data_IF_924346693393
#
_entry.id   IF_924346693393
#
_cell.length_a   1.000
_cell.length_b   1.000
_cell.length_c   1.000
_cell.angle_alpha   90.00
_cell.angle_beta   90.00
_cell.angle_gamma   90.00
#
_symmetry.space_group_name_H-M   'P 1'
#
loop_
_entity.id
_entity.type
_entity.pdbx_description
1 polymer ?
#
# COMPACT_ATOMS: atom_id res chain seq x y z
N UNK A 1 -22.68 -30.72 40.20
CA UNK A 1 -21.26 -29.77 39.38
C UNK A 1 -20.81 -30.61 38.42
N UNK A 2 -20.67 -29.93 37.04
CA UNK A 2 -20.16 -30.45 36.12
C UNK A 2 -18.96 -29.27 35.78
N UNK A 3 -17.67 -29.93 35.63
CA UNK A 3 -16.14 -29.60 35.62
C UNK A 3 -16.35 -29.63 34.00
N UNK A 4 -16.25 -28.19 33.41
CA UNK A 4 -15.87 -28.76 32.56
C UNK A 4 -14.52 -28.28 32.20
N UNK A 5 -13.99 -29.00 31.46
CA UNK A 5 -11.99 -29.04 31.09
C UNK A 5 -12.20 -28.36 29.56
N UNK A 6 -11.69 -26.94 29.57
CA UNK A 6 -11.33 -26.45 28.16
C UNK A 6 -10.21 -27.18 27.54
N UNK A 7 -11.01 -27.24 26.65
CA UNK A 7 -10.01 -28.63 25.31
C UNK A 7 -8.73 -27.15 25.00
N UNK A 8 -7.61 -27.96 25.45
CA UNK A 8 -6.25 -27.08 24.91
C UNK A 8 -6.04 -27.70 23.86
N UNK A 9 -5.53 -26.24 22.62
CA UNK A 9 -5.71 -26.93 21.53
C UNK A 9 -3.57 -26.86 21.11
N UNK A 10 -2.82 -27.97 21.22
CA UNK A 10 -1.84 -28.36 21.16
C UNK A 10 -0.96 -28.90 19.92
N UNK A 11 -0.92 -27.59 19.09
CA UNK A 11 -0.36 -28.15 17.58
C UNK A 11 0.61 -27.32 16.69
N UNK A 12 -0.25 -25.85 16.80
CA UNK A 12 0.56 -25.39 15.77
C UNK A 12 2.11 -24.87 16.40
N UNK A 13 2.67 -24.72 17.30
CA UNK A 13 4.27 -24.43 17.76
C UNK A 13 4.98 -25.86 17.13
N UNK A 14 4.29 -26.71 17.41
CA UNK A 14 5.12 -28.03 17.60
C UNK A 14 5.93 -28.51 16.89
N UNK A 15 5.36 -28.34 15.34
CA UNK A 15 5.53 -28.61 13.97
C UNK A 15 6.39 -28.29 13.28
N UNK A 16 6.65 -26.89 13.61
CA UNK A 16 7.40 -25.87 12.93
C UNK A 16 8.72 -26.46 13.37
N UNK A 17 9.10 -26.29 14.83
CA UNK A 17 9.97 -26.94 15.45
C UNK A 17 10.85 -28.49 15.45
N UNK A 18 9.80 -29.52 14.71
CA UNK A 18 10.21 -30.58 14.87
C UNK A 18 10.71 -30.58 13.28
N UNK A 19 9.71 -30.38 12.10
CA UNK A 19 9.61 -30.55 10.97
C UNK A 19 11.18 -29.79 10.28
N UNK A 20 11.89 -28.71 10.89
CA UNK A 20 12.54 -27.85 10.11
C UNK A 20 14.12 -28.31 10.26
N UNK A 21 14.51 -29.24 11.47
CA UNK A 21 15.65 -29.54 11.59
C UNK A 21 15.68 -30.47 10.84
N UNK A 22 14.97 -30.90 10.50
CA UNK A 22 14.91 -32.37 9.65
C UNK A 22 14.27 -32.29 8.38
N UNK A 23 14.28 -31.05 7.80
CA UNK A 23 14.48 -30.74 6.35
C UNK A 23 15.72 -30.88 5.75
N UNK A 24 16.01 -31.42 4.61
CA UNK A 24 17.32 -31.22 3.71
C UNK A 24 17.51 -29.92 3.75
N UNK A 25 18.51 -29.58 2.84
CA UNK A 25 18.97 -27.87 2.96
C UNK A 25 18.80 -27.51 1.69
N UNK A 26 18.92 -28.47 0.84
CA UNK A 26 18.24 -27.71 -0.75
C UNK A 26 16.76 -28.11 -0.77
N UNK A 27 15.73 -28.83 0.22
CA UNK A 27 14.71 -28.34 0.30
C UNK A 27 13.97 -26.70 1.48
N UNK A 28 14.81 -26.60 2.05
CA UNK A 28 15.02 -25.32 2.68
C UNK A 28 15.46 -24.02 2.08
N UNK A 29 16.53 -24.01 1.11
CA UNK A 29 16.65 -23.20 0.26
C UNK A 29 15.84 -23.07 -0.99
N UNK A 30 15.26 -24.19 -1.15
CA UNK A 30 13.86 -23.69 -2.54
C UNK A 30 13.22 -23.07 -1.81
N UNK A 31 12.21 -23.75 -0.41
CA UNK A 31 11.11 -22.87 0.23
C UNK A 31 11.41 -21.43 0.17
N UNK A 32 12.59 -21.00 0.43
CA UNK A 32 12.96 -19.74 0.91
C UNK A 32 13.02 -18.67 -0.56
N UNK A 33 13.49 -19.77 -1.80
CA UNK A 33 13.66 -19.16 -2.94
C UNK A 33 12.21 -19.01 -3.60
N UNK A 34 10.92 -19.03 -2.81
CA UNK A 34 9.87 -18.97 -3.16
C UNK A 34 9.04 -17.80 -2.19
N UNK A 35 9.71 -17.35 -1.32
CA UNK A 35 9.49 -16.75 -0.34
C UNK A 35 9.92 -14.85 -1.00
N UNK A 36 9.17 -13.72 -0.39
CA UNK A 36 9.78 -12.26 -0.46
C UNK A 36 10.66 -12.06 0.43
N UNK A 37 11.86 -11.17 0.35
CA UNK A 37 12.89 -10.57 1.43
C UNK A 37 12.35 -10.79 2.88
N UNK A 38 11.30 -9.71 2.78
CA UNK A 38 10.34 -9.58 3.91
C UNK A 38 9.37 -10.89 4.36
N UNK A 39 9.05 -11.73 3.91
CA UNK A 39 8.60 -13.07 4.13
C UNK A 39 9.85 -13.91 5.15
N UNK A 40 10.83 -13.95 4.60
CA UNK A 40 12.30 -14.50 5.45
C UNK A 40 12.29 -13.71 6.47
N UNK A 41 12.83 -12.13 6.38
CA UNK A 41 13.13 -11.43 7.64
C UNK A 41 12.10 -11.60 8.55
N UNK A 42 10.62 -11.18 8.21
CA UNK A 42 9.73 -10.56 9.21
C UNK A 42 8.83 -11.93 9.83
N UNK A 43 8.74 -12.91 9.12
CA UNK A 43 7.89 -14.21 9.77
C UNK A 43 8.89 -15.71 9.67
N UNK A 44 10.13 -15.97 8.33
CA UNK A 44 10.27 -17.22 8.77
C UNK A 44 11.40 -17.48 9.33
N UNK A 45 12.47 -16.59 9.79
CA UNK A 45 13.41 -16.12 10.53
C UNK A 45 13.08 -16.27 12.14
N UNK A 46 11.54 -16.08 12.40
CA UNK A 46 10.87 -16.41 13.60
C UNK A 46 10.34 -17.11 14.01
N UNK A 47 10.65 -18.37 13.31
CA UNK A 47 10.14 -19.86 13.46
C UNK A 47 10.61 -20.73 14.41
N UNK A 48 12.18 -20.59 14.57
CA UNK A 48 12.94 -21.62 15.21
C UNK A 48 13.93 -21.07 15.36
N UNK A 49 14.84 -21.60 16.09
CA UNK A 49 16.59 -21.07 16.17
C UNK A 49 17.38 -21.34 15.11
N UNK A 50 17.46 -22.30 14.42
CA UNK A 50 18.06 -23.10 13.48
C UNK A 50 17.88 -22.21 11.90
N UNK A 51 16.62 -21.80 11.61
CA UNK A 51 15.99 -21.17 11.03
C UNK A 51 16.38 -19.36 10.98
N UNK A 52 16.63 -19.13 12.49
CA UNK A 52 17.24 -17.26 12.46
C UNK A 52 18.62 -17.73 12.40
N UNK A 53 19.54 -18.63 12.56
CA UNK A 53 21.07 -19.14 12.12
C UNK A 53 21.24 -19.08 10.82
N UNK A 54 20.53 -19.77 10.26
CA UNK A 54 20.94 -20.05 8.64
C UNK A 54 20.37 -18.53 8.26
N UNK A 55 19.53 -17.70 8.16
CA UNK A 55 19.49 -16.54 7.85
C UNK A 55 19.64 -15.69 8.62
N UNK A 56 20.86 -15.38 8.86
CA UNK A 56 21.91 -14.33 9.83
C UNK A 56 22.13 -13.15 8.46
N UNK A 57 22.43 -13.29 6.90
CA UNK A 57 22.78 -12.17 6.67
C UNK A 57 21.79 -11.24 6.53
N UNK A 58 22.96 -9.95 6.18
CA UNK A 58 21.92 -8.43 5.87
C UNK A 58 20.88 -8.47 4.75
N UNK A 59 20.55 -9.33 3.67
CA UNK A 59 19.78 -9.88 3.19
C UNK A 59 18.44 -10.33 3.67
N UNK A 60 18.39 -10.86 4.59
CA UNK A 60 17.48 -11.59 5.03
C UNK A 60 16.99 -11.20 7.03
N UNK A 61 17.81 -9.60 7.19
CA UNK A 61 17.88 -9.45 8.45
C UNK A 61 16.12 -7.52 8.25
N UNK A 62 16.82 -7.05 6.48
CA UNK A 62 16.40 -5.68 7.21
C UNK A 62 15.20 -6.36 5.96
N UNK A 63 14.19 -5.47 6.73
CA UNK A 63 12.48 -5.61 6.46
C UNK A 63 12.13 -4.25 5.16
N UNK A 64 11.98 -4.46 4.21
CA UNK A 64 12.01 -3.37 3.16
C UNK A 64 10.25 -2.94 3.02
N UNK A 65 9.69 -1.77 3.52
CA UNK A 65 8.73 -1.34 3.71
C UNK A 65 7.90 -0.69 2.30
N UNK A 66 8.38 -0.69 1.51
CA UNK A 66 7.58 -0.30 0.21
C UNK A 66 7.34 -1.54 -0.57
N UNK A 67 8.31 -3.06 -0.06
CA UNK A 67 7.78 -4.49 -0.89
C UNK A 67 6.50 -4.72 0.73
N UNK A 68 6.04 -5.46 -0.44
CA UNK A 68 4.77 -6.35 0.70
C UNK A 68 5.51 -6.66 2.22
N UNK A 69 5.09 -6.64 3.34
CA UNK A 69 5.14 -7.53 4.59
C UNK A 69 3.95 -7.97 5.12
N UNK A 70 4.42 -9.58 6.00
CA UNK A 70 3.16 -9.85 6.38
C UNK A 70 2.44 -9.65 7.17
N UNK A 71 1.20 -9.83 7.11
CA UNK A 71 0.23 -8.69 7.95
C UNK A 71 0.75 -8.62 9.77
N UNK A 72 0.58 -9.74 10.11
CA UNK A 72 0.79 -10.35 11.42
C UNK A 72 2.08 -9.74 11.76
N UNK A 73 3.20 -9.51 11.35
CA UNK A 73 4.47 -9.12 11.59
C UNK A 73 4.26 -7.74 11.67
N UNK A 74 3.58 -7.36 10.81
CA UNK A 74 3.73 -5.48 10.84
C UNK A 74 2.87 -5.22 11.58
N UNK A 75 1.53 -5.75 11.76
CA UNK A 75 0.66 -5.22 13.02
C UNK A 75 1.21 -6.03 14.55
N UNK A 76 2.17 -6.43 14.33
CA UNK A 76 2.53 -6.95 15.79
C UNK A 76 4.33 -5.75 16.54
N UNK A 77 4.28 -5.40 15.17
CA UNK A 77 5.21 -4.46 15.69
C UNK A 77 4.95 -3.04 15.42
N UNK A 78 4.05 -2.65 14.62
CA UNK A 78 2.99 -0.82 14.75
C UNK A 78 1.88 -0.18 15.22
N UNK A 79 1.29 -2.19 16.26
CA UNK A 79 0.17 -1.73 17.17
C UNK A 79 1.09 -1.76 18.20
N UNK A 80 2.28 -1.93 18.55
CA UNK A 80 2.92 -1.64 19.64
C UNK A 80 3.06 -0.59 20.71
N UNK A 81 2.61 -0.29 21.88
CA UNK A 81 2.50 1.21 22.56
C UNK A 81 4.15 1.82 22.11
N UNK A 82 3.86 3.27 21.69
CA UNK A 82 4.93 3.39 21.38
C UNK A 82 6.15 3.55 20.19
N UNK A 83 5.29 2.48 19.35
CA UNK A 83 5.64 2.74 17.60
C UNK A 83 6.19 3.30 16.92
N UNK A 84 5.35 4.23 17.06
CA UNK A 84 5.39 5.88 16.49
C UNK A 84 6.25 7.13 17.64
N UNK A 85 6.05 7.02 18.48
CA UNK A 85 6.26 8.07 19.54
C UNK A 85 8.32 8.35 19.16
N UNK A 86 9.22 7.66 18.71
CA UNK A 86 10.31 8.27 18.34
C UNK A 86 10.44 9.03 17.02
N UNK A 87 9.63 8.54 16.36
CA UNK A 87 9.58 9.20 14.61
C UNK A 87 8.92 10.99 14.69
N UNK A 88 9.51 11.61 14.21
CA UNK A 88 9.35 12.96 14.24
C UNK A 88 8.50 12.87 12.84
N UNK A 89 7.28 13.64 12.24
CA UNK A 89 6.31 13.99 11.24
C UNK A 89 7.22 13.48 10.31
N UNK A 90 7.73 14.04 9.44
CA UNK A 90 8.51 13.68 8.49
C UNK A 90 8.72 12.21 8.20
N UNK A 91 9.35 11.35 8.98
CA UNK A 91 9.34 9.86 9.52
C UNK A 91 8.21 9.33 8.76
N UNK A 92 7.29 9.99 10.00
CA UNK A 92 5.81 9.17 10.15
C UNK A 92 4.70 9.23 8.50
N UNK A 93 5.66 9.92 7.80
CA UNK A 93 4.73 10.33 6.37
C UNK A 93 5.81 9.72 5.22
N UNK A 94 6.89 9.48 5.72
CA UNK A 94 7.70 8.45 4.93
C UNK A 94 7.06 6.74 5.19
N UNK A 95 7.06 6.64 6.43
CA UNK A 95 6.52 5.42 6.42
C UNK A 95 4.95 5.16 6.04
N UNK A 96 4.36 6.02 6.00
CA UNK A 96 2.94 5.71 5.24
C UNK A 96 2.89 6.08 3.55
N UNK A 97 3.67 6.13 3.14
CA UNK A 97 4.42 6.19 1.79
C UNK A 97 4.66 5.42 1.47
N UNK A 98 5.72 4.97 2.17
CA UNK A 98 6.08 3.01 1.83
C UNK A 98 4.67 2.39 1.89
N UNK A 99 4.71 2.00 2.93
CA UNK A 99 3.11 0.99 3.45
C UNK A 99 2.78 0.98 2.05
N UNK A 100 1.56 2.72 2.17
CA UNK A 100 1.01 2.25 0.72
C UNK A 100 1.21 2.39 -1.03
N UNK A 101 2.94 2.08 -0.96
CA UNK A 101 3.75 1.70 -2.52
C UNK A 101 3.56 -0.06 -1.98
N UNK A 102 3.31 -0.08 -0.85
CA UNK A 102 3.63 -2.17 -0.91
C UNK A 102 2.37 -2.58 -1.53
N UNK A 103 0.76 -1.81 -1.60
CA UNK A 103 -0.07 -2.47 -1.72
C UNK A 103 -0.94 -3.49 -0.50
N UNK A 104 -0.35 -3.52 0.09
CA UNK A 104 -0.72 -4.97 1.35
C UNK A 104 -1.63 -3.63 2.14
N UNK A 105 -3.65 -4.19 1.67
CA UNK A 105 -4.39 -2.96 2.86
C UNK A 105 -4.39 -3.58 3.98
N UNK A 106 -3.97 -4.53 4.33
CA UNK A 106 -4.04 -4.86 6.16
C UNK A 106 -3.09 -3.93 6.78
N UNK A 107 -2.10 -3.86 6.33
CA UNK A 107 -0.70 -2.89 6.82
C UNK A 107 -0.97 -1.40 6.45
N UNK A 108 -2.06 -1.18 5.97
CA UNK A 108 -2.30 0.32 5.32
C UNK A 108 -2.97 0.91 6.55
N UNK A 109 -4.53 0.05 7.12
CA UNK A 109 -5.35 -0.16 7.88
C UNK A 109 -4.06 -0.09 9.22
N UNK A 110 -3.34 -0.74 9.60
CA UNK A 110 -2.58 -0.88 10.85
C UNK A 110 -1.74 0.94 10.98
N UNK A 111 -1.11 1.22 9.81
CA UNK A 111 -0.29 2.16 9.59
C UNK A 111 -1.18 3.77 9.91
N UNK A 112 -2.55 3.69 9.32
CA UNK A 112 -3.14 5.49 9.32
C UNK A 112 -3.93 4.75 10.60
N UNK A 113 -4.10 3.89 11.57
CA UNK A 113 -4.35 4.15 13.03
C UNK A 113 -3.00 4.45 13.55
N UNK A 114 -1.62 4.01 13.10
CA UNK A 114 -0.49 4.13 14.02
C UNK A 114 -0.28 5.68 13.93
N UNK A 115 -0.19 5.98 12.83
CA UNK A 115 -0.05 7.33 11.77
C UNK A 115 0.67 8.72 12.85
N UNK A 116 -0.70 8.74 13.12
CA UNK A 116 -0.87 9.79 14.40
C UNK A 116 -0.68 11.21 13.92
N UNK A 117 -0.97 11.78 12.87
CA UNK A 117 -0.80 12.39 11.85
C UNK A 117 -2.40 12.87 10.85
N UNK A 118 -2.92 14.60 10.81
CA UNK A 118 -4.33 14.85 9.85
C UNK A 118 -3.24 14.59 8.09
N UNK A 119 -4.19 14.17 7.57
CA UNK A 119 -4.11 13.75 5.95
C UNK A 119 -3.32 12.50 5.77
N UNK A 120 -2.83 11.71 6.53
CA UNK A 120 -2.34 10.87 6.21
C UNK A 120 -3.06 9.64 5.17
N UNK A 121 -4.03 9.67 5.25
CA UNK A 121 -4.94 8.81 4.26
C UNK A 121 -5.05 9.36 2.50
N UNK A 122 -4.63 10.89 2.77
CA UNK A 122 -4.52 11.65 1.32
C UNK A 122 -3.33 11.09 0.99
N UNK A 123 -2.44 11.15 1.75
CA UNK A 123 -0.95 11.33 1.48
C UNK A 123 -0.28 9.88 1.00
N UNK A 124 -1.08 8.75 1.78
CA UNK A 124 -1.16 7.34 1.15
C UNK A 124 -2.03 7.10 -0.33
N UNK A 125 -3.03 7.97 -0.38
CA UNK A 125 -3.35 8.26 -1.79
C UNK A 125 -2.42 8.22 -2.94
N UNK A 126 -1.68 9.37 -2.54
CA UNK A 126 -1.06 10.18 -3.50
C UNK A 126 0.05 9.04 -3.75
N UNK A 127 0.63 8.18 -3.33
CA UNK A 127 1.70 7.38 -3.07
C UNK A 127 0.99 5.85 -3.75
N UNK A 128 0.28 5.54 -3.00
CA UNK A 128 -0.26 4.19 -3.80
C UNK A 128 -0.99 4.78 -5.41
N UNK A 129 -0.89 5.70 -5.79
CA UNK A 129 -1.84 5.92 -7.28
C UNK A 129 -0.14 6.02 -7.58
N UNK A 130 0.89 6.59 -7.15
CA UNK A 130 2.15 6.36 -7.87
C UNK A 130 2.78 5.42 -8.29
N UNK A 131 2.60 4.31 -6.99
CA UNK A 131 2.96 2.93 -7.42
C UNK A 131 2.00 1.95 -8.06
N UNK A 132 0.92 2.42 -8.86
CA UNK A 132 0.00 2.39 -9.46
C UNK A 132 -0.76 0.87 -8.24
N UNK A 133 -1.05 1.08 -7.34
CA UNK A 133 -1.60 0.21 -6.50
C UNK A 133 -3.52 0.48 -6.47
N UNK A 134 -4.05 0.19 -7.51
CA UNK A 134 -5.49 0.64 -7.86
C UNK A 134 -6.37 0.70 -6.45
N UNK A 135 -6.13 -0.98 -6.05
CA UNK A 135 -7.15 -1.38 -4.72
C UNK A 135 -7.07 -0.67 -3.89
N UNK A 136 -5.54 -0.37 -3.44
CA UNK A 136 -5.49 0.60 -2.13
C UNK A 136 -6.24 1.99 -2.53
N UNK A 137 -5.94 2.61 -3.91
CA UNK A 137 -6.76 3.55 -3.93
C UNK A 137 -8.29 3.34 -3.98
N UNK A 138 -8.71 2.88 -4.01
CA UNK A 138 -9.98 2.46 -4.39
C UNK A 138 -10.61 3.02 -2.78
N UNK A 139 -10.28 1.52 -1.56
CA UNK A 139 -10.21 1.45 -0.33
C UNK A 139 -9.74 3.19 0.27
N UNK A 140 -8.47 3.62 -0.14
CA UNK A 140 -8.52 4.69 0.76
C UNK A 140 -9.51 5.95 0.44
N UNK A 141 -9.91 6.26 -0.65
CA UNK A 141 -11.14 6.57 -1.28
C UNK A 141 -11.98 6.85 -0.59
N UNK A 142 -13.00 5.39 -0.24
CA UNK A 142 -14.28 4.65 0.48
C UNK A 142 -13.28 6.00 2.10
N UNK A 143 -12.71 5.42 2.36
CA UNK A 143 -12.01 5.90 3.34
C UNK A 143 -12.31 7.42 3.83
N UNK A 144 -12.16 8.22 2.84
CA UNK A 144 -11.82 9.88 2.95
C UNK A 144 -12.96 9.82 2.61
N UNK A 145 -14.04 9.62 1.60
CA UNK A 145 -15.05 9.67 1.43
C UNK A 145 -16.47 9.78 2.90
N UNK A 146 -16.01 8.49 3.46
CA UNK A 146 -16.92 8.26 4.92
C UNK A 146 -16.02 8.71 5.96
N UNK A 147 -14.98 9.28 5.96
CA UNK A 147 -14.26 9.69 7.09
C UNK A 147 -14.41 11.20 7.52
N UNK A 148 -15.15 11.73 8.55
CA UNK A 148 -15.22 13.14 9.47
C UNK A 148 -14.21 13.46 9.73
N UNK A 149 -13.09 13.75 8.63
CA UNK A 149 -12.22 15.07 8.42
C UNK A 149 -12.70 16.07 8.57
N UNK A 150 -12.94 16.83 9.53
CA UNK A 150 -13.74 18.42 9.96
C UNK A 150 -13.32 19.30 8.51
N UNK A 151 -12.35 19.09 7.69
CA UNK A 151 -11.30 20.04 6.81
C UNK A 151 -11.34 18.81 5.33
N UNK A 152 -11.72 18.07 5.11
CA UNK A 152 -11.94 17.43 4.02
C UNK A 152 -12.78 18.61 3.37
N UNK A 153 -12.10 18.45 2.14
CA UNK A 153 -12.26 18.86 0.61
C UNK A 153 -13.66 18.14 0.42
N UNK A 154 -15.03 18.81 0.48
CA UNK A 154 -16.60 18.22 0.72
C UNK A 154 -16.87 17.57 -0.41
N UNK A 155 -15.95 17.35 -1.25
CA UNK A 155 -16.20 16.82 -2.71
C UNK A 155 -14.96 15.86 -3.35
N UNK A 156 -13.66 15.94 -2.38
CA UNK A 156 -12.62 14.62 -2.95
C UNK A 156 -12.05 15.38 -3.89
N UNK A 157 -12.28 16.59 -4.75
CA UNK A 157 -11.74 16.55 -5.82
C UNK A 157 -10.37 17.02 -5.68
N UNK A 158 -10.12 17.76 -4.78
CA UNK A 158 -8.31 18.07 -4.81
C UNK A 158 -7.50 16.83 -4.72
N UNK A 159 -8.28 15.26 -3.47
CA UNK A 159 -7.44 14.54 -3.34
C UNK A 159 -7.57 13.81 -4.74
N UNK A 160 -8.61 13.24 -5.34
CA UNK A 160 -8.70 12.88 -6.84
C UNK A 160 -7.68 13.50 -8.00
N UNK A 161 -7.53 14.86 -7.86
CA UNK A 161 -6.81 15.48 -8.71
C UNK A 161 -5.29 15.70 -8.74
N UNK A 162 -4.97 15.79 -7.49
CA UNK A 162 -3.67 15.04 -6.70
C UNK A 162 -3.08 13.54 -7.24
N UNK A 163 -3.97 12.73 -6.80
CA UNK A 163 -3.44 11.42 -7.32
C UNK A 163 -3.30 11.32 -8.29
N UNK A 164 -4.72 11.70 -9.38
CA UNK A 164 -4.32 11.30 -10.65
C UNK A 164 -3.37 11.96 -11.28
N UNK A 165 -2.34 12.79 -10.89
CA UNK A 165 -0.98 13.94 -10.97
C UNK A 165 0.07 12.91 -10.89
N UNK A 166 0.18 11.93 -9.82
CA UNK A 166 0.75 10.81 -9.24
C UNK A 166 0.67 9.66 -9.93
N UNK A 167 -0.48 9.09 -10.51
CA UNK A 167 -0.63 7.96 -11.30
C UNK A 167 -0.04 8.48 -12.40
N UNK A 168 -0.52 9.69 -13.03
CA UNK A 168 0.18 9.72 -14.70
C UNK A 168 2.04 10.09 -14.44
N UNK A 169 2.48 10.35 -13.43
CA UNK A 169 3.60 10.51 -12.47
C UNK A 169 4.55 9.22 -12.86
N UNK A 170 3.50 8.22 -12.46
CA UNK A 170 3.65 7.08 -12.27
C UNK A 170 3.59 6.04 -13.92
N UNK A 171 3.03 6.39 -14.66
CA UNK A 171 2.55 6.02 -15.85
C UNK A 171 1.55 4.58 -15.53
N UNK A 172 0.59 4.66 -14.51
CA UNK A 172 -0.23 4.20 -14.04
C UNK A 172 -1.62 4.19 -14.40
N UNK A 173 -2.01 3.80 -15.94
CA UNK A 173 -2.83 4.00 -17.07
C UNK A 173 -4.46 3.56 -16.07
N UNK A 174 -4.68 2.09 -15.41
CA UNK A 174 -5.65 1.86 -15.00
C UNK A 174 -5.83 2.78 -13.55
N UNK A 175 -5.02 3.39 -13.04
CA UNK A 175 -5.32 4.53 -12.08
C UNK A 175 -6.35 5.84 -12.65
N UNK A 176 -5.31 5.95 -13.59
CA UNK A 176 -5.95 7.19 -14.19
C UNK A 176 -7.23 7.16 -14.72
N UNK A 177 -7.52 6.14 -15.45
CA UNK A 177 -8.77 5.57 -15.96
C UNK A 177 -9.85 5.68 -14.62
N UNK A 178 -9.43 5.23 -13.56
CA UNK A 178 -10.65 5.35 -12.55
C UNK A 178 -10.55 6.52 -12.13
N UNK A 179 -9.88 7.30 -11.55
CA UNK A 179 -9.71 8.16 -10.77
C UNK A 179 -10.14 9.31 -12.15
N UNK A 180 -9.97 9.16 -12.98
CA UNK A 180 -10.93 9.87 -14.07
C UNK A 180 -12.18 9.85 -14.16
N UNK A 181 -13.20 8.72 -13.95
CA UNK A 181 -14.27 8.33 -13.63
C UNK A 181 -14.70 8.97 -12.42
N UNK A 182 -14.41 9.04 -11.56
CA UNK A 182 -14.45 9.90 -10.29
C UNK A 182 -14.90 11.32 -10.46
N UNK A 183 -14.14 11.88 -10.97
CA UNK A 183 -14.00 13.37 -11.79
C UNK A 183 -14.76 13.50 -13.29
N UNK A 184 -15.93 13.59 -12.93
CA UNK A 184 -16.68 13.67 -14.23
C UNK A 184 -17.03 15.56 -14.36
N UNK A 185 -16.47 16.24 -13.55
CA UNK A 185 -16.95 17.60 -13.11
C UNK A 185 -15.60 18.52 -13.09
N UNK A 186 -14.69 18.64 -12.48
CA UNK A 186 -13.35 18.99 -13.02
C UNK A 186 -12.49 18.65 -14.11
N UNK A 187 -12.00 18.85 -15.03
CA UNK A 187 -10.84 19.11 -15.68
C UNK A 187 -9.65 19.42 -14.83
N UNK A 188 -8.93 18.50 -14.08
CA UNK A 188 -7.67 18.88 -13.89
C UNK A 188 -6.74 19.35 -14.84
N UNK A 189 -5.84 20.04 -14.75
CA UNK A 189 -5.29 20.63 -16.13
C UNK A 189 -5.04 19.46 -16.97
N UNK A 190 -5.15 19.03 -18.22
CA UNK A 190 -4.65 18.16 -19.10
C UNK A 190 -3.14 18.71 -19.34
N UNK A 191 -2.86 19.62 -19.39
CA UNK A 191 -1.51 19.87 -19.40
C UNK A 191 -0.56 19.38 -18.22
N UNK A 192 -1.02 19.68 -17.49
CA UNK A 192 -0.70 18.99 -15.89
C UNK A 192 0.14 17.20 -16.36
N UNK A 193 -0.91 16.54 -16.40
CA UNK A 193 -1.12 15.43 -16.26
C UNK A 193 -0.56 14.94 -17.45
N UNK A 194 -0.36 15.48 -18.87
CA UNK A 194 0.41 14.96 -19.96
C UNK A 194 2.31 15.62 -19.66
N UNK A 195 1.87 16.48 -18.92
CA UNK A 195 3.07 16.90 -18.65
C UNK A 195 4.03 15.68 -17.25
N UNK A 196 3.29 15.40 -16.59
CA UNK A 196 4.00 15.06 -15.52
C UNK A 196 4.11 13.46 -15.94
N UNK A 197 3.38 12.65 -16.97
CA UNK A 197 3.85 11.39 -17.92
C UNK A 197 4.88 11.62 -18.62
N UNK A 198 4.46 12.50 -19.35
CA UNK A 198 5.89 12.91 -19.96
C UNK A 198 7.25 13.10 -19.60
N UNK A 199 7.08 13.91 -19.19
CA UNK A 199 8.69 13.90 -17.90
C UNK A 199 9.27 12.73 -17.43
N UNK A 200 8.45 11.39 -17.15
CA UNK A 200 9.01 10.17 -16.62
C UNK A 200 8.98 9.61 -17.62
N UNK A 201 8.70 9.80 -19.13
CA UNK A 201 8.64 8.78 -20.36
C UNK A 201 7.54 7.97 -20.50
N UNK A 202 6.66 7.94 -19.95
CA UNK A 202 5.13 7.61 -20.01
C UNK A 202 4.43 8.13 -21.57
N UNK A 203 4.81 7.71 -22.50
CA UNK A 203 4.77 8.32 -23.66
C UNK A 203 3.49 7.89 -24.09
N UNK A 204 2.67 6.94 -23.88
CA UNK A 204 1.55 6.37 -24.70
C UNK A 204 0.60 6.19 -23.62
N UNK A 205 0.74 6.63 -21.94
CA UNK A 205 0.05 7.21 -20.89
C UNK A 205 -0.60 9.08 -21.74
N UNK A 206 0.57 9.59 -21.70
CA UNK A 206 0.35 11.22 -22.51
C UNK A 206 -0.04 11.23 -23.32
N UNK A 207 0.15 10.47 -24.38
CA UNK A 207 -1.37 10.49 -25.57
C UNK A 207 -2.15 9.77 -25.47
N UNK A 208 -2.93 9.27 -24.64
CA UNK A 208 -3.97 8.61 -23.96
C UNK A 208 -4.93 9.46 -23.44
N UNK A 209 -3.92 10.74 -22.13
CA UNK A 209 -4.18 11.76 -21.33
C UNK A 209 -4.74 12.95 -22.36
N UNK A 210 -4.25 13.47 -23.45
CA UNK A 210 -4.37 14.25 -24.32
C UNK A 210 -5.71 13.75 -25.37
N UNK A 211 -5.89 12.45 -25.51
CA UNK A 211 -7.25 11.97 -26.39
C UNK A 211 -8.31 11.79 -25.28
N UNK A 212 -8.11 11.34 -24.10
CA UNK A 212 -9.43 11.51 -23.48
C UNK A 212 -9.73 13.04 -22.63
N UNK A 213 -9.02 14.11 -22.81
CA UNK A 213 -9.16 15.66 -22.60
C UNK A 213 -10.18 16.26 -23.78
N UNK A 214 -9.40 15.72 -24.91
CA UNK A 214 -10.44 16.36 -26.59
C UNK A 214 -11.79 15.36 -26.16
N UNK A 215 -11.67 14.44 -26.20
CA UNK A 215 -13.14 13.41 -25.83
C UNK A 215 -14.07 13.89 -24.33
N UNK A 216 -13.92 14.70 -23.70
CA UNK A 216 -14.06 15.21 -22.65
C UNK A 216 -14.62 16.70 -22.73
N UNK A 217 -14.00 17.47 -23.49
CA UNK A 217 -13.87 18.93 -24.18
C UNK A 217 -15.16 18.71 -25.40
N UNK A 218 -15.22 17.45 -26.13
CA UNK A 218 -16.04 17.63 -27.16
C UNK A 218 -17.88 17.16 -26.39
N UNK A 219 -17.57 15.95 -25.31
CA UNK A 219 -18.59 16.41 -24.51
C UNK A 219 -19.49 17.06 -23.73
N UNK A 220 -18.54 18.00 -23.08
CA UNK A 220 -19.12 18.98 -22.15
C UNK A 220 -20.02 20.13 -23.16
N UNK A 221 -18.84 20.35 -24.68
CA UNK A 221 -19.83 21.10 -25.71
C UNK A 221 -20.78 20.64 -25.97
N UNK A 222 -21.17 19.25 -26.21
CA UNK A 222 -22.55 18.85 -26.71
C UNK A 222 -23.96 19.10 -25.32
N UNK A 223 -23.16 18.60 -24.36
CA UNK A 223 -23.74 19.15 -23.16
C UNK A 223 -24.75 20.57 -23.33
N UNK A 224 -23.46 21.39 -23.78
CA UNK A 224 -24.21 22.61 -23.45
C UNK A 224 -24.90 23.35 -25.14
N UNK A 225 -25.10 22.49 -25.55
CA UNK A 225 -25.45 22.48 -26.90
C UNK A 225 -27.43 21.69 -27.28
N UNK A 226 -27.86 21.51 -25.72
CA UNK A 226 -28.93 20.61 -25.14
C UNK A 226 -29.56 21.41 -24.43
#
# INVERSE_FOLDING_TARGET
>A
MAQQHPAEAPARELWSSRVWPQLLPELAERIVGCLSCNDVAAAFRQVNKATAEAFSGPQHTIVRLSEPVPPHAFAAHWLAPGATRGLNLVRRRKLVRLVAASGVLPNMEVMLQAAGFYGAAAEALNEAALAGQLLMCQWLWDQLANGADDLADPRGEYNASSALAFAACGGHRHVCEWLLALVDRVSPSAENLVYAAASRGHVDLAEWLLQQDIIRAIRRRLRLLR
#
